data_IF_059530748078
#
_entry.id   IF_059530748078
#
_cell.length_a   1.000
_cell.length_b   1.000
_cell.length_c   1.000
_cell.angle_alpha   90.00
_cell.angle_beta   90.00
_cell.angle_gamma   90.00
#
_symmetry.space_group_name_H-M   'P 1'
#
loop_
_entity.id
_entity.type
_entity.pdbx_description
1 polymer ?
#
# COMPACT_ATOMS: atom_id res chain seq x y z
N UNK A 1 1.18 11.39 -17.14
CA UNK A 1 0.41 12.26 -16.17
C UNK A 1 -0.09 12.39 -14.89
N UNK A 2 -0.96 11.00 -14.61
CA UNK A 2 -1.32 11.02 -13.45
C UNK A 2 -0.33 11.08 -12.56
N UNK A 3 0.76 10.58 -12.15
CA UNK A 3 1.96 10.76 -11.67
C UNK A 3 2.15 12.01 -11.16
N UNK A 4 2.90 12.42 -12.10
CA UNK A 4 3.18 14.23 -11.75
C UNK A 4 2.79 15.40 -11.24
N UNK A 5 1.19 14.87 -11.49
CA UNK A 5 -0.15 15.83 -11.04
C UNK A 5 -0.93 15.02 -9.42
N UNK A 6 -1.05 13.89 -9.20
CA UNK A 6 -1.49 13.33 -8.56
C UNK A 6 -1.04 12.76 -7.42
N UNK A 7 -0.29 11.68 -8.21
CA UNK A 7 0.39 10.46 -7.18
C UNK A 7 1.92 11.27 -6.22
N UNK A 8 2.40 11.84 -7.41
CA UNK A 8 3.92 12.46 -7.05
C UNK A 8 4.06 13.05 -5.57
N UNK A 9 2.86 13.63 -4.97
CA UNK A 9 3.25 13.68 -3.45
C UNK A 9 3.20 12.76 -2.52
N UNK A 10 2.14 11.35 -2.67
CA UNK A 10 2.64 10.21 -1.64
C UNK A 10 4.04 9.52 -2.41
N UNK A 11 4.44 9.61 -2.95
CA UNK A 11 5.89 9.45 -3.69
C UNK A 11 7.17 10.31 -3.18
N UNK A 12 7.17 11.07 -2.80
CA UNK A 12 7.57 11.98 -1.99
C UNK A 12 8.89 11.15 -0.63
N UNK A 13 8.23 10.08 0.34
CA UNK A 13 8.84 9.44 0.85
C UNK A 13 9.27 7.94 -0.35
N UNK A 14 10.59 8.05 -0.55
CA UNK A 14 11.05 7.24 -1.48
C UNK A 14 11.50 5.41 -0.02
N UNK A 15 11.02 6.05 1.06
CA UNK A 15 10.93 5.00 1.82
C UNK A 15 9.88 5.26 3.25
N UNK A 16 8.81 4.31 2.58
CA UNK A 16 7.52 4.99 3.55
C UNK A 16 7.70 4.93 4.91
N UNK A 17 6.67 6.07 5.47
CA UNK A 17 6.53 5.24 6.83
C UNK A 17 4.83 5.42 6.93
N UNK A 18 4.33 4.97 8.55
CA UNK A 18 2.77 4.25 8.36
C UNK A 18 1.84 5.36 8.28
N UNK A 19 2.41 6.77 8.71
CA UNK A 19 1.74 7.76 8.32
C UNK A 19 1.52 7.81 6.78
N UNK A 20 2.52 7.89 6.09
CA UNK A 20 2.96 8.18 4.56
C UNK A 20 1.70 7.81 3.86
N UNK A 21 1.09 6.36 3.92
CA UNK A 21 -0.08 5.69 3.60
C UNK A 21 -0.91 6.75 3.01
N UNK A 22 -1.61 7.63 3.97
CA UNK A 22 -2.46 8.31 3.64
C UNK A 22 -1.85 9.98 3.17
N UNK A 23 -0.51 10.54 3.14
CA UNK A 23 0.01 11.11 2.88
C UNK A 23 -0.27 11.83 0.99
N UNK A 24 -1.31 11.86 0.60
CA UNK A 24 -1.53 11.45 -0.78
C UNK A 24 -2.36 13.00 -1.48
N UNK A 25 -2.69 13.03 -2.59
CA UNK A 25 -3.76 14.47 -2.91
C UNK A 25 -4.68 14.42 -3.29
N UNK A 26 -5.43 15.25 -2.53
CA UNK A 26 -6.86 15.52 -2.54
C UNK A 26 -7.91 14.46 -3.81
N UNK A 27 -7.45 14.05 -4.56
CA UNK A 27 -7.67 13.24 -5.82
C UNK A 27 -7.60 11.65 -5.42
N UNK A 28 -6.63 11.99 -4.70
CA UNK A 28 -6.69 10.04 -4.46
C UNK A 28 -6.97 9.55 -3.44
N UNK A 29 -7.55 10.97 -2.40
CA UNK A 29 -8.15 10.85 -1.45
C UNK A 29 -9.77 10.38 -1.74
N UNK A 30 -9.85 11.33 -2.35
CA UNK A 30 -11.47 11.10 -2.96
C UNK A 30 -11.65 9.58 -3.18
N UNK A 31 -10.93 9.52 -4.38
CA UNK A 31 -10.95 7.87 -5.22
C UNK A 31 -10.66 7.08 -4.18
N UNK A 32 -9.76 6.63 -3.11
CA UNK A 32 -9.15 5.93 -1.99
C UNK A 32 -10.68 5.57 -0.80
N UNK A 33 -11.36 6.53 -0.63
CA UNK A 33 -12.18 6.91 0.43
C UNK A 33 -13.87 6.22 -0.46
N UNK A 34 -14.18 6.13 -1.56
CA UNK A 34 -15.14 5.87 -2.16
C UNK A 34 -15.46 4.46 -1.86
N UNK A 35 -14.81 3.77 -1.20
CA UNK A 35 -15.08 2.71 -0.95
C UNK A 35 -15.89 2.26 0.68
N UNK A 36 -15.54 3.57 1.08
CA UNK A 36 -16.40 4.09 2.91
C UNK A 36 -17.96 4.70 2.10
N UNK A 37 -17.83 5.14 1.25
CA UNK A 37 -18.87 5.71 1.19
C UNK A 37 -20.45 4.68 0.08
N UNK A 38 -19.32 3.61 -0.61
CA UNK A 38 -20.53 2.96 -0.79
C UNK A 38 -21.62 2.19 -0.41
N UNK A 39 -21.18 2.43 1.45
CA UNK A 39 -22.54 1.70 2.11
C UNK A 39 -23.64 2.73 1.79
N UNK A 40 -23.17 3.81 1.99
CA UNK A 40 -24.27 4.79 1.86
C UNK A 40 -25.30 4.81 0.54
N UNK A 41 -24.86 4.76 -0.26
CA UNK A 41 -25.40 4.32 -1.95
C UNK A 41 -26.63 3.26 -1.48
N UNK A 42 -26.84 2.39 -0.43
CA UNK A 42 -27.97 1.39 -0.10
C UNK A 42 -28.62 1.66 1.35
N UNK A 43 -29.61 1.52 1.38
CA UNK A 43 -29.94 1.54 2.90
C UNK A 43 -29.49 0.91 4.33
N UNK A 44 -27.94 0.56 4.22
CA UNK A 44 -26.76 0.18 5.00
C UNK A 44 -27.28 0.70 6.45
N UNK A 45 -26.97 -0.08 7.56
CA UNK A 45 -26.37 1.29 8.70
C UNK A 45 -25.76 2.03 9.12
N UNK A 46 -25.41 2.95 9.43
CA UNK A 46 -24.95 4.21 9.24
C UNK A 46 -23.19 3.04 10.19
N UNK A 47 -23.50 2.16 10.60
CA UNK A 47 -22.35 1.68 11.20
C UNK A 47 -21.25 0.62 9.98
N UNK A 48 -21.81 0.39 9.01
CA UNK A 48 -21.23 -0.10 7.74
C UNK A 48 -20.63 1.12 7.09
N UNK A 49 -20.79 2.40 7.30
CA UNK A 49 -19.94 3.34 7.15
C UNK A 49 -18.48 3.49 7.93
N UNK A 50 -19.01 3.91 9.07
CA UNK A 50 -18.00 4.04 10.16
C UNK A 50 -17.06 2.79 9.56
N UNK A 51 -17.24 1.51 9.53
CA UNK A 51 -16.48 0.19 9.62
C UNK A 51 -15.55 0.13 8.38
N UNK A 52 -16.18 0.65 7.12
CA UNK A 52 -15.27 0.76 5.99
C UNK A 52 -14.77 1.91 5.95
N UNK A 53 -14.88 3.27 6.50
CA UNK A 53 -14.39 4.12 6.90
C UNK A 53 -12.90 3.81 7.87
N UNK A 54 -13.00 3.47 8.80
CA UNK A 54 -12.03 3.22 10.05
C UNK A 54 -11.21 1.99 9.39
N UNK A 55 -11.56 0.99 8.50
CA UNK A 55 -10.43 -0.13 7.84
C UNK A 55 -9.86 0.89 6.75
N UNK A 56 -10.63 1.65 6.17
CA UNK A 56 -9.72 1.93 4.90
C UNK A 56 -8.83 3.67 5.80
N UNK A 57 -8.95 3.71 6.75
CA UNK A 57 -7.76 4.80 7.73
C UNK A 57 -6.68 3.61 8.02
N UNK A 58 -6.67 2.68 8.84
CA UNK A 58 -5.47 2.04 9.10
C UNK A 58 -4.69 1.25 8.07
N UNK A 59 -5.62 0.66 6.91
CA UNK A 59 -5.12 -0.79 5.76
C UNK A 59 -3.58 -0.19 5.53
N UNK A 60 -3.75 1.33 5.06
CA UNK A 60 -2.39 1.49 4.18
C UNK A 60 -0.93 1.39 5.33
N UNK A 61 -1.41 1.46 6.65
CA UNK A 61 -0.07 0.96 7.58
C UNK A 61 0.79 -0.11 7.02
N UNK A 62 0.28 -1.28 6.59
CA UNK A 62 0.42 -2.40 6.45
C UNK A 62 1.71 -2.66 5.46
N UNK A 63 1.31 -1.54 4.48
CA UNK A 63 2.07 -1.58 2.98
C UNK A 63 3.05 -0.70 3.13
N UNK A 64 3.16 0.60 4.60
CA UNK A 64 4.00 1.93 4.88
C UNK A 64 4.72 1.67 5.89
N UNK A 65 4.33 0.83 6.40
CA UNK A 65 5.36 0.99 7.89
C UNK A 65 6.67 0.74 8.02
N UNK A 66 7.63 0.50 6.62
CA UNK A 66 8.78 0.17 6.53
C UNK A 66 9.54 -0.98 6.94
N UNK A 67 8.41 -2.11 6.92
CA UNK A 67 8.95 -3.01 8.02
C UNK A 67 8.12 -4.33 6.88
N UNK A 68 9.12 -5.09 6.62
CA UNK A 68 8.83 -6.40 6.16
C UNK A 68 8.54 -7.37 6.73
N UNK A 69 7.72 -8.74 6.53
CA UNK A 69 7.43 -9.80 7.23
C UNK A 69 8.57 -10.10 8.59
N UNK A 70 8.00 -10.29 9.94
CA UNK A 70 6.76 -10.13 10.53
C UNK A 70 6.05 -9.23 10.98
N UNK A 71 5.87 -7.95 10.50
CA UNK A 71 6.11 -6.91 10.24
C UNK A 71 4.89 -6.58 9.55
N UNK A 72 4.27 -5.19 9.05
CA UNK A 72 3.25 -4.77 7.82
C UNK A 72 3.65 -5.50 6.78
N UNK A 73 4.45 -5.97 6.05
CA UNK A 73 4.87 -6.85 4.93
C UNK A 73 5.38 -5.76 3.76
N UNK A 74 5.42 -4.52 4.85
CA UNK A 74 5.61 -3.24 3.25
C UNK A 74 6.57 -3.50 2.24
N UNK A 75 7.26 -4.54 2.04
CA UNK A 75 8.55 -4.60 0.76
C UNK A 75 8.30 -4.50 -0.44
N UNK A 76 7.15 -4.94 -0.56
CA UNK A 76 6.28 -5.39 -1.94
C UNK A 76 6.02 -3.57 -2.23
N UNK A 77 5.26 -2.61 -1.25
CA UNK A 77 5.41 -1.38 -1.65
C UNK A 77 6.17 -0.50 -1.54
N UNK A 78 7.21 -0.89 -0.95
CA UNK A 78 8.91 -0.27 -0.43
C UNK A 78 9.73 0.13 -2.21
N UNK A 79 9.26 -1.52 -2.30
CA UNK A 79 9.72 -1.63 -4.28
C UNK A 79 9.03 -0.24 -4.84
N UNK A 80 7.62 -0.28 -4.86
CA UNK A 80 6.60 0.72 -5.48
C UNK A 80 7.22 2.05 -5.12
N UNK A 81 7.27 2.35 -4.13
CA UNK A 81 7.76 3.98 -4.15
C UNK A 81 9.11 3.91 -4.20
N UNK A 82 10.31 2.94 -4.22
CA UNK A 82 11.48 3.23 -4.58
C UNK A 82 11.55 3.30 -6.12
N UNK A 83 11.09 2.80 -6.87
CA UNK A 83 11.37 2.46 -8.29
C UNK A 83 10.03 3.30 -9.34
N UNK A 84 8.83 3.14 -8.58
CA UNK A 84 7.86 3.63 -9.57
C UNK A 84 7.43 2.90 -10.30
N UNK A 85 7.67 2.71 -10.99
CA UNK A 85 7.21 1.91 -12.73
C UNK A 85 6.74 -0.12 -12.21
N UNK A 86 6.65 -0.18 -11.14
CA UNK A 86 6.19 -1.69 -10.67
C UNK A 86 5.41 -1.63 -9.52
N UNK A 87 4.81 -2.75 -9.13
CA UNK A 87 4.05 -3.41 -7.94
C UNK A 87 2.92 -2.02 -7.88
N UNK A 88 1.95 -1.81 -8.64
CA UNK A 88 1.26 -0.66 -8.51
C UNK A 88 -0.34 -1.41 -7.62
N UNK A 89 -0.37 -2.47 -7.07
CA UNK A 89 -1.10 -3.45 -6.11
C UNK A 89 -1.01 -3.63 -5.59
N UNK A 90 -1.62 -4.64 -4.93
CA UNK A 90 -1.63 -5.60 -3.80
C UNK A 90 -0.73 -7.26 -4.25
N UNK A 91 0.01 -7.56 -3.20
CA UNK A 91 0.71 -9.09 -3.53
C UNK A 91 -0.52 -9.94 -3.37
N UNK A 92 -1.68 -9.72 -3.16
CA UNK A 92 -3.04 -10.99 -2.91
C UNK A 92 -3.66 -10.81 -4.22
N UNK A 93 -3.81 -9.44 -5.30
CA UNK A 93 -4.29 -9.84 -6.56
C UNK A 93 -2.92 -9.58 -7.44
N UNK A 94 -3.28 -11.10 -8.26
CA UNK A 94 -2.35 -10.47 -9.46
C UNK A 94 -2.15 -9.79 -10.54
N UNK A 95 -2.79 -9.05 -10.30
CA UNK A 95 -2.53 -7.76 -11.42
C UNK A 95 -1.51 -7.32 -12.29
N UNK A 96 -0.40 -7.20 -11.11
CA UNK A 96 1.12 -6.85 -11.51
C UNK A 96 1.44 -7.50 -12.12
N UNK A 97 0.90 -9.22 -11.89
CA UNK A 97 1.82 -10.46 -12.89
C UNK A 97 0.84 -10.45 -14.02
N UNK A 98 -0.46 -10.15 -14.12
CA UNK A 98 -0.73 -10.34 -15.28
C UNK A 98 -0.80 -8.87 -16.38
N UNK A 99 -0.29 -7.39 -15.71
CA UNK A 99 -0.19 -6.68 -16.81
C UNK A 99 1.49 -6.35 -16.64
N UNK A 100 2.39 -7.28 -16.38
CA UNK A 100 3.94 -7.20 -16.76
C UNK A 100 4.68 -6.61 -15.73
N UNK A 101 3.98 -5.96 -14.92
CA UNK A 101 4.43 -4.51 -13.86
C UNK A 101 5.14 -5.66 -12.30
N UNK A 102 5.13 -6.55 -12.25
CA UNK A 102 5.79 -7.11 -10.93
C UNK A 102 7.25 -7.26 -10.88
N UNK A 103 7.53 -6.66 -9.93
CA UNK A 103 8.92 -7.06 -9.51
C UNK A 103 9.20 -7.84 -7.80
N UNK A 104 10.34 -8.71 -8.12
CA UNK A 104 10.23 -9.51 -7.09
C UNK A 104 10.83 -8.94 -5.92
N UNK A 105 10.50 -8.94 -4.30
CA UNK A 105 11.00 -8.90 -3.38
C UNK A 105 12.06 -9.87 -3.26
N UNK A 106 13.06 -9.30 -3.55
CA UNK A 106 14.30 -10.44 -3.10
C UNK A 106 14.59 -10.11 -1.50
N UNK A 107 13.81 -11.49 -0.35
CA UNK A 107 14.27 -11.77 1.15
C UNK A 107 15.77 -11.74 1.44
N UNK A 108 16.11 -10.88 2.21
CA UNK A 108 17.39 -11.15 2.65
C UNK A 108 17.33 -12.62 3.09
N UNK A 109 18.36 -12.92 2.64
CA UNK A 109 19.14 -14.50 3.28
C UNK A 109 19.14 -14.34 4.51
N UNK A 110 18.79 -15.44 5.15
CA UNK A 110 18.39 -15.65 6.53
C UNK A 110 19.79 -15.90 6.89
N UNK A 111 20.67 -15.22 7.34
CA UNK A 111 21.98 -15.06 8.51
C UNK A 111 21.57 -16.43 8.76
N UNK A 112 22.33 -17.84 8.18
CA UNK A 112 22.57 -18.77 9.01
C UNK A 112 23.71 -18.71 9.84
N UNK A 113 23.50 -18.86 11.27
CA UNK A 113 23.79 -18.93 12.27
C UNK A 113 24.89 -20.84 12.17
N UNK A 114 25.15 -20.79 10.83
CA UNK A 114 25.93 -22.35 11.36
C UNK A 114 27.35 -21.32 12.38
N UNK A 115 27.18 -21.64 13.64
CA UNK A 115 28.50 -21.60 13.99
C UNK A 115 30.03 -22.22 13.12
N UNK A 116 30.64 -22.10 13.66
CA UNK A 116 32.42 -22.33 13.30
C UNK A 116 32.44 -23.33 14.12
N UNK A 117 33.40 -24.33 13.29
CA UNK A 117 33.65 -25.34 14.00
C UNK A 117 34.37 -25.48 15.69
#
# INVERSE_FOLDING_TARGET
>A
FLYRHVHSLHHQSRNPGPWSGLSMHPIEHFIYYTCAYFPLLFSCHPLHFLYAKFHADIAPIGGHDGHDAPAGGSAYHYLHHSLFECNYGTPLVNFDRLFGTYKEVVKKPSINNKQTN
#
